data_IF_642447666597
#
_entry.id   IF_642447666597
#
_cell.length_a   1.000
_cell.length_b   1.000
_cell.length_c   1.000
_cell.angle_alpha   90.00
_cell.angle_beta   90.00
_cell.angle_gamma   90.00
#
_symmetry.space_group_name_H-M   'P 1'
#
loop_
_entity.id
_entity.type
_entity.pdbx_description
1 polymer ?
#
# COMPACT_ATOMS: atom_id res chain seq x y z
N UNK A 1 21.34 19.35 83.64
CA UNK A 1 21.15 20.03 82.59
C UNK A 1 22.14 20.64 81.28
N UNK A 2 22.38 19.29 80.65
CA UNK A 2 22.81 20.04 79.20
C UNK A 2 23.17 18.73 78.47
N UNK A 3 22.08 18.69 77.55
CA UNK A 3 21.66 17.40 76.65
C UNK A 3 22.44 17.87 75.35
N UNK A 4 23.43 17.16 74.77
CA UNK A 4 23.71 17.47 73.50
C UNK A 4 23.86 16.36 72.84
N UNK A 5 22.85 16.53 71.60
CA UNK A 5 22.79 15.60 70.60
C UNK A 5 23.44 16.11 69.81
N UNK A 6 24.40 15.10 68.90
CA UNK A 6 25.05 15.15 68.03
C UNK A 6 24.54 14.40 66.58
N UNK A 7 23.76 14.57 65.58
CA UNK A 7 23.13 13.89 64.69
C UNK A 7 24.10 13.31 63.80
N UNK A 8 23.78 11.58 63.51
CA UNK A 8 24.46 11.36 62.75
C UNK A 8 24.12 11.68 61.48
N UNK A 9 24.61 11.61 60.24
CA UNK A 9 24.64 11.81 59.21
C UNK A 9 24.51 10.54 57.94
N UNK A 10 23.09 10.41 58.30
CA UNK A 10 22.73 9.31 57.03
C UNK A 10 23.37 9.67 55.40
N UNK A 11 24.09 9.03 54.91
CA UNK A 11 24.59 9.71 53.58
C UNK A 11 23.69 8.12 53.01
N UNK A 12 22.30 9.27 52.14
CA UNK A 12 21.64 8.88 51.02
C UNK A 12 22.66 8.12 49.90
N UNK A 13 22.11 6.70 49.33
CA UNK A 13 23.16 6.14 48.27
C UNK A 13 21.91 6.44 47.71
N UNK A 14 21.90 6.89 46.35
CA UNK A 14 20.49 7.38 45.04
C UNK A 14 21.01 6.27 44.02
N UNK A 15 20.62 5.40 44.23
CA UNK A 15 20.45 4.04 42.89
C UNK A 15 19.45 5.02 41.82
N UNK A 16 19.95 4.64 40.88
CA UNK A 16 19.44 4.83 39.83
C UNK A 16 17.74 4.90 39.72
N UNK A 17 17.56 5.97 38.24
CA UNK A 17 16.43 5.96 37.51
C UNK A 17 17.17 6.27 36.04
N UNK A 18 17.56 5.30 35.15
CA UNK A 18 17.87 5.28 33.82
C UNK A 18 16.84 6.17 33.48
N UNK A 19 16.87 7.32 32.66
CA UNK A 19 15.19 7.88 31.95
C UNK A 19 15.37 7.29 30.86
N UNK A 20 14.38 6.39 30.62
CA UNK A 20 13.74 5.95 29.42
C UNK A 20 13.48 7.32 28.87
N UNK A 21 14.56 7.33 28.04
CA UNK A 21 14.86 7.97 27.00
C UNK A 21 13.17 8.38 26.24
N UNK A 22 11.78 9.18 26.38
CA UNK A 22 10.78 9.03 26.16
C UNK A 22 11.26 9.92 24.48
N UNK A 23 10.68 9.53 23.52
CA UNK A 23 11.38 10.12 22.08
C UNK A 23 10.27 11.62 22.46
N UNK A 24 11.25 12.69 22.66
CA UNK A 24 10.18 13.98 22.60
C UNK A 24 10.66 14.51 21.46
N UNK A 25 10.03 14.41 20.66
CA UNK A 25 9.68 14.80 19.59
C UNK A 25 8.62 14.53 18.51
N UNK A 26 7.01 15.84 17.97
CA UNK A 26 6.34 15.03 18.05
C UNK A 26 6.57 14.40 16.68
N UNK A 27 5.73 12.86 16.65
CA UNK A 27 5.42 12.37 14.99
C UNK A 27 5.01 13.56 14.04
N UNK A 28 5.80 13.67 13.46
CA UNK A 28 5.64 14.90 11.82
C UNK A 28 4.65 13.96 11.59
N UNK A 29 2.71 14.09 11.55
CA UNK A 29 1.88 14.47 10.57
C UNK A 29 2.45 16.15 9.92
N UNK A 30 2.13 16.46 8.96
CA UNK A 30 2.59 17.43 8.12
C UNK A 30 0.87 17.93 7.95
N UNK A 31 0.18 18.24 9.33
CA UNK A 31 -0.74 18.98 9.19
C UNK A 31 -1.66 18.57 10.67
N UNK A 32 -2.30 19.96 11.14
CA UNK A 32 -2.71 19.72 12.38
C UNK A 32 -3.75 18.72 12.69
N UNK A 33 -4.13 18.13 12.13
CA UNK A 33 -5.74 17.15 11.81
C UNK A 33 -5.61 15.80 11.56
N UNK A 34 -3.99 14.72 11.42
CA UNK A 34 -4.06 13.63 11.87
C UNK A 34 -3.90 13.10 13.11
N UNK A 35 -4.91 12.13 13.20
CA UNK A 35 -4.80 12.01 14.87
C UNK A 35 -4.18 10.86 15.50
N UNK A 36 -2.78 9.95 15.58
CA UNK A 36 -1.64 8.67 16.05
C UNK A 36 -1.94 8.46 17.25
N UNK A 37 -1.99 7.55 17.07
CA UNK A 37 -1.52 6.30 18.65
C UNK A 37 -0.94 5.21 18.15
N UNK A 38 0.37 5.62 18.67
CA UNK A 38 1.57 5.04 18.75
C UNK A 38 1.49 4.81 16.94
N UNK A 39 1.69 3.19 16.50
CA UNK A 39 1.99 3.23 14.82
C UNK A 39 0.55 3.41 13.68
N UNK A 40 -0.84 3.85 14.57
CA UNK A 40 -1.87 3.68 13.49
C UNK A 40 -2.66 5.62 13.97
N UNK A 41 -2.92 5.97 12.67
CA UNK A 41 -2.93 7.32 12.07
C UNK A 41 -4.48 7.04 11.64
N UNK A 42 -5.56 8.31 12.19
CA UNK A 42 -6.62 8.47 11.67
C UNK A 42 -6.65 9.59 11.02
N UNK A 43 -7.23 10.49 9.62
CA UNK A 43 -7.09 11.30 9.25
C UNK A 43 -9.02 11.65 9.72
N UNK A 44 -9.51 12.50 10.05
CA UNK A 44 -10.90 12.82 10.04
C UNK A 44 -11.43 13.22 8.68
N UNK A 45 -12.60 13.44 8.38
CA UNK A 45 -13.72 13.71 7.66
C UNK A 45 -13.13 15.22 7.45
N UNK A 46 -13.15 15.46 5.99
CA UNK A 46 -13.09 17.28 5.07
C UNK A 46 -11.29 17.18 5.66
N UNK A 47 -10.36 16.74 5.66
CA UNK A 47 -8.70 17.58 5.94
C UNK A 47 -8.52 16.52 5.08
N UNK A 48 -7.00 17.26 4.87
CA UNK A 48 -5.89 16.41 3.99
C UNK A 48 -4.65 15.98 4.89
N UNK A 49 -3.96 14.90 4.87
CA UNK A 49 -3.34 14.38 5.91
C UNK A 49 -2.33 13.73 5.07
N UNK A 50 -0.91 14.23 5.93
CA UNK A 50 0.51 13.93 5.08
C UNK A 50 0.82 12.70 6.08
N UNK A 51 1.08 11.82 6.30
CA UNK A 51 1.72 10.64 7.24
C UNK A 51 3.25 10.26 6.66
N UNK A 52 4.38 10.40 7.39
CA UNK A 52 5.49 9.71 7.13
C UNK A 52 5.62 8.78 8.50
N UNK A 53 5.77 7.61 7.79
CA UNK A 53 6.26 6.48 8.93
C UNK A 53 7.59 6.27 8.96
N UNK A 54 8.43 6.57 8.55
CA UNK A 54 9.77 6.67 8.82
C UNK A 54 10.20 7.07 10.17
N UNK A 55 9.09 8.82 10.71
CA UNK A 55 9.35 8.92 11.89
C UNK A 55 8.61 7.96 12.85
N UNK A 56 7.80 7.16 12.51
CA UNK A 56 7.36 6.00 13.76
C UNK A 56 7.99 4.83 14.05
N UNK A 57 8.70 4.81 15.27
CA UNK A 57 9.55 3.90 16.00
C UNK A 57 8.19 2.71 15.92
N UNK A 58 8.75 1.45 15.06
CA UNK A 58 7.36 -0.03 15.41
C UNK A 58 7.65 -0.65 14.07
N UNK A 59 7.38 -1.90 14.15
CA UNK A 59 7.20 -2.36 13.05
C UNK A 59 6.34 -2.07 11.67
N UNK A 60 5.93 -1.73 11.73
CA UNK A 60 5.18 -0.98 10.57
C UNK A 60 3.71 0.34 10.49
N UNK A 61 3.31 0.81 10.08
CA UNK A 61 2.41 2.09 9.96
C UNK A 61 1.00 1.82 9.39
N UNK A 62 -0.31 1.84 10.02
CA UNK A 62 -1.22 2.34 9.85
C UNK A 62 -2.02 3.53 9.97
N UNK A 63 -2.40 4.01 8.38
CA UNK A 63 -3.65 4.70 8.23
C UNK A 63 -4.86 4.79 7.74
N UNK A 64 -5.66 4.95 8.41
CA UNK A 64 -7.16 5.30 7.81
C UNK A 64 -7.23 6.72 7.11
N UNK A 65 -7.41 6.40 5.84
CA UNK A 65 -8.17 8.08 5.03
C UNK A 65 -9.49 8.20 5.29
N UNK A 66 -10.13 8.97 6.36
CA UNK A 66 -11.39 9.30 6.07
C UNK A 66 -12.09 9.45 4.68
N UNK A 67 -13.25 9.12 4.47
CA UNK A 67 -14.14 9.49 3.22
C UNK A 67 -14.12 11.15 2.73
N UNK A 68 -13.63 10.76 1.68
CA UNK A 68 -13.45 12.06 0.75
C UNK A 68 -12.32 13.39 1.43
N UNK A 69 -11.39 12.51 1.73
CA UNK A 69 -10.43 13.02 2.32
C UNK A 69 -9.08 12.71 1.17
N UNK A 70 -7.58 13.73 1.29
CA UNK A 70 -6.75 13.51 0.63
C UNK A 70 -6.11 12.87 1.48
N UNK A 71 -5.16 12.07 1.43
CA UNK A 71 -4.10 11.19 2.29
C UNK A 71 -3.09 11.33 1.30
N UNK A 72 -2.08 11.63 2.22
CA UNK A 72 -0.62 11.08 1.76
C UNK A 72 0.33 10.54 2.25
N UNK A 73 0.71 9.29 2.40
CA UNK A 73 1.19 8.31 2.75
C UNK A 73 3.14 7.73 2.14
N UNK A 74 3.76 8.01 3.26
CA UNK A 74 5.59 7.71 2.63
C UNK A 74 5.36 6.68 4.00
N UNK A 75 5.59 5.89 3.27
CA UNK A 75 5.90 3.80 3.98
C UNK A 75 7.25 3.52 4.49
N UNK A 76 8.19 4.39 3.79
CA UNK A 76 9.22 4.06 3.78
C UNK A 76 9.79 2.48 3.94
N UNK A 77 10.78 2.04 4.60
CA UNK A 77 10.96 0.60 3.87
C UNK A 77 10.33 -0.36 5.37
N UNK A 78 9.02 0.17 6.10
CA UNK A 78 8.44 -0.74 7.15
C UNK A 78 7.37 -1.08 6.19
N UNK A 79 6.78 -2.01 7.25
CA UNK A 79 5.38 -2.54 6.63
C UNK A 79 4.54 -1.61 6.94
N UNK A 80 3.70 -1.36 5.59
CA UNK A 80 2.28 -0.19 5.64
C UNK A 80 0.54 -0.93 5.00
N UNK A 81 -0.17 -0.24 6.00
CA UNK A 81 -1.25 -0.61 5.98
C UNK A 81 -2.38 0.48 5.50
N UNK A 82 -2.59 0.83 4.57
CA UNK A 82 -3.42 2.00 3.96
C UNK A 82 -4.79 1.90 3.75
N UNK A 83 -5.68 2.16 4.54
CA UNK A 83 -7.20 2.23 4.10
C UNK A 83 -7.68 3.69 3.58
N UNK A 84 -8.05 3.31 2.46
CA UNK A 84 -8.61 4.40 1.65
C UNK A 84 -9.99 4.23 1.32
N UNK A 85 -11.03 5.14 2.34
CA UNK A 85 -12.19 5.07 2.70
C UNK A 85 -12.84 5.53 1.52
N UNK A 86 -14.22 5.60 1.23
CA UNK A 86 -15.31 6.09 0.31
C UNK A 86 -14.91 7.35 -0.34
N UNK A 87 -14.40 7.38 -1.55
CA UNK A 87 -14.18 8.96 -2.11
C UNK A 87 -12.94 9.30 -1.77
N UNK A 88 -12.29 8.37 -1.16
CA UNK A 88 -10.67 9.22 -0.61
C UNK A 88 -9.63 9.84 -1.98
N UNK A 89 -8.95 10.40 -1.72
CA UNK A 89 -8.19 10.34 -2.63
C UNK A 89 -6.74 9.78 -2.17
N UNK A 90 -6.04 9.24 -2.51
CA UNK A 90 -4.93 8.91 -1.33
C UNK A 90 -3.37 8.34 -2.15
N UNK A 91 -2.50 9.23 -2.00
CA UNK A 91 -1.38 9.17 -2.69
C UNK A 91 -0.29 8.06 -1.50
N UNK A 92 0.25 6.62 -1.92
CA UNK A 92 1.01 5.63 -1.31
C UNK A 92 2.30 5.66 -1.46
N UNK A 93 3.49 5.90 -1.36
CA UNK A 93 4.79 5.50 -1.20
C UNK A 93 5.10 5.02 -0.26
N UNK A 94 5.64 3.56 -1.03
CA UNK A 94 6.46 2.64 0.14
C UNK A 94 7.28 1.91 -0.39
N UNK A 95 8.60 1.15 0.64
CA UNK A 95 9.70 1.00 -0.26
C UNK A 95 9.78 -0.83 0.64
N UNK A 96 8.77 -1.25 1.36
CA UNK A 96 8.63 -2.15 1.98
C UNK A 96 7.02 -2.65 1.48
N UNK A 97 7.27 -4.18 2.50
CA UNK A 97 5.32 -4.96 2.20
C UNK A 97 4.29 -4.00 2.42
N UNK A 98 3.40 -3.84 1.61
CA UNK A 98 2.34 -2.85 1.49
C UNK A 98 1.02 -3.33 1.80
N UNK A 99 0.01 -3.05 2.48
CA UNK A 99 -1.41 -3.35 1.96
C UNK A 99 -1.81 -1.88 1.65
N UNK A 100 -2.61 -2.19 0.84
CA UNK A 100 -3.38 -0.52 0.41
C UNK A 100 -4.47 -1.39 0.03
N UNK A 101 -6.16 -0.59 0.78
CA UNK A 101 -7.48 -1.05 0.68
C UNK A 101 -7.77 0.50 -0.46
N UNK A 102 -8.49 0.38 -1.64
CA UNK A 102 -9.10 1.18 -2.14
C UNK A 102 -10.56 0.79 -2.49
N UNK A 103 -11.41 1.72 -1.64
CA UNK A 103 -12.88 1.08 -1.73
C UNK A 103 -14.02 2.25 -2.06
N UNK A 104 -14.76 2.08 -2.34
CA UNK A 104 -15.96 2.80 -2.97
C UNK A 104 -16.00 4.14 -3.61
N UNK A 105 -15.31 4.22 -5.12
CA UNK A 105 -15.30 5.24 -5.53
C UNK A 105 -14.17 6.21 -5.01
N UNK A 106 -12.87 5.53 -4.64
CA UNK A 106 -11.62 6.32 -4.25
C UNK A 106 -11.08 6.36 -5.45
N UNK A 107 -9.84 7.27 -5.49
CA UNK A 107 -9.09 7.24 -6.15
C UNK A 107 -7.41 7.03 -5.22
N UNK A 108 -7.16 6.12 -6.04
CA UNK A 108 -5.57 5.65 -5.52
C UNK A 108 -4.20 5.85 -6.10
N UNK A 109 -3.23 6.34 -5.80
CA UNK A 109 -2.09 6.75 -6.47
C UNK A 109 -0.78 5.52 -5.50
N UNK A 110 -0.71 4.74 -6.07
CA UNK A 110 0.39 3.42 -4.96
C UNK A 110 1.37 3.29 -5.70
N UNK A 111 2.45 3.84 -5.45
CA UNK A 111 3.65 3.31 -5.88
C UNK A 111 4.49 2.71 -4.80
N UNK A 112 4.97 1.36 -5.27
CA UNK A 112 5.60 0.38 -4.04
C UNK A 112 6.75 -0.25 -4.59
N UNK A 113 7.89 -0.52 -4.09
CA UNK A 113 9.48 -0.93 -4.07
C UNK A 113 9.45 -2.47 -3.35
N UNK A 114 8.29 -2.28 -2.42
CA UNK A 114 8.84 -3.38 -1.83
C UNK A 114 8.34 -5.10 -2.43
N UNK A 115 8.83 -6.47 -2.11
CA UNK A 115 8.12 -7.79 -2.33
C UNK A 115 6.58 -7.29 -1.88
N UNK A 116 6.14 -8.53 -1.85
CA UNK A 116 4.72 -8.68 -1.49
C UNK A 116 3.55 -8.03 -0.78
N UNK A 117 3.80 -6.87 -1.78
CA UNK A 117 2.32 -5.80 -1.89
C UNK A 117 1.07 -6.39 -1.93
N UNK A 118 0.24 -5.96 -1.38
CA UNK A 118 -1.24 -6.59 -1.32
C UNK A 118 -2.07 -5.46 -1.70
N UNK A 119 -2.60 -5.26 -3.07
CA UNK A 119 -3.19 -3.86 -3.72
C UNK A 119 -4.62 -4.34 -3.97
N UNK A 120 -5.66 -3.62 -3.00
CA UNK A 120 -7.39 -3.90 -3.19
C UNK A 120 -7.68 -2.53 -3.87
N UNK A 121 -7.91 -2.89 -4.82
CA UNK A 121 -9.42 -1.46 -5.78
C UNK A 121 -10.91 -2.32 -6.32
N UNK A 122 -11.50 -1.90 -5.60
CA UNK A 122 -13.00 -2.58 -5.30
C UNK A 122 -13.61 -1.47 -5.61
N UNK A 123 -15.05 -1.37 -6.04
CA UNK A 123 -16.20 -0.45 -5.70
C UNK A 123 -16.15 0.50 -6.51
N UNK A 124 -15.86 0.66 -8.19
CA UNK A 124 -15.58 1.73 -8.85
C UNK A 124 -14.92 2.01 -8.60
N UNK A 125 -13.64 2.13 -7.92
CA UNK A 125 -12.69 2.63 -7.19
C UNK A 125 -11.78 3.02 -8.65
N UNK A 126 -11.00 4.14 -9.21
CA UNK A 126 -9.55 4.51 -9.46
C UNK A 126 -8.53 4.32 -9.29
N UNK A 127 -7.64 3.64 -9.36
CA UNK A 127 -6.58 2.71 -8.94
C UNK A 127 -5.43 3.01 -10.34
N UNK A 128 -4.49 3.79 -10.07
CA UNK A 128 -2.86 3.38 -10.64
C UNK A 128 -2.21 2.80 -9.39
N UNK A 129 -1.24 1.55 -9.89
CA UNK A 129 -0.76 0.86 -8.86
C UNK A 129 1.15 0.82 -9.57
N UNK A 130 1.77 0.56 -8.92
CA UNK A 130 2.95 0.76 -9.63
C UNK A 130 3.78 -0.11 -8.52
N UNK A 131 3.42 -1.46 -8.75
CA UNK A 131 4.11 -2.02 -8.25
C UNK A 131 5.49 -2.96 -8.17
N UNK A 132 6.57 -2.89 -7.90
CA UNK A 132 7.75 -2.95 -8.50
C UNK A 132 8.54 -4.27 -8.01
N UNK A 133 8.23 -4.20 -6.82
CA UNK A 133 8.66 -5.64 -6.42
C UNK A 133 8.39 -6.61 -6.80
N UNK A 134 8.66 -7.86 -5.90
CA UNK A 134 8.58 -8.93 -6.75
C UNK A 134 7.13 -10.06 -5.73
N UNK A 135 6.07 -10.87 -6.23
CA UNK A 135 5.25 -11.71 -5.44
C UNK A 135 3.83 -10.82 -4.76
N UNK A 136 3.84 -9.90 -6.13
CA UNK A 136 2.67 -8.89 -5.75
C UNK A 136 1.46 -9.58 -5.68
N UNK A 137 0.34 -8.95 -4.88
CA UNK A 137 -1.13 -9.76 -5.38
C UNK A 137 -2.06 -7.78 -5.67
N UNK A 138 -2.46 -8.08 -6.77
CA UNK A 138 -3.34 -6.88 -7.16
C UNK A 138 -4.75 -7.50 -7.44
N UNK A 139 -5.82 -6.95 -6.62
CA UNK A 139 -7.08 -7.55 -6.93
C UNK A 139 -8.08 -5.83 -7.57
N UNK A 140 -8.37 -6.14 -8.55
CA UNK A 140 -8.78 -5.40 -9.36
C UNK A 140 -9.87 -6.03 -9.57
N UNK A 141 -11.56 -5.51 -8.66
CA UNK A 141 -12.98 -5.63 -8.83
C UNK A 141 -13.81 -4.50 -8.51
N UNK A 142 -15.07 -5.26 -8.71
CA UNK A 142 -16.57 -4.61 -8.38
C UNK A 142 -16.41 -3.33 -9.53
N UNK A 143 -16.55 -3.75 -10.33
CA UNK A 143 -16.35 -1.82 -11.71
C UNK A 143 -15.64 -1.09 -11.38
N UNK A 144 -14.04 -1.93 -10.45
CA UNK A 144 -13.57 -1.09 -10.46
C UNK A 144 -12.50 -0.40 -12.49
N UNK A 145 -11.48 0.55 -11.73
CA UNK A 145 -10.52 0.85 -13.28
C UNK A 145 -9.25 0.98 -12.53
N UNK A 146 -8.65 0.21 -12.87
CA UNK A 146 -7.40 -0.20 -12.77
C UNK A 146 -6.06 -0.22 -13.42
N UNK A 147 -4.97 0.80 -13.14
CA UNK A 147 -4.07 0.64 -14.25
C UNK A 147 -2.56 0.16 -13.35
N UNK A 148 -1.96 -0.99 -13.77
CA UNK A 148 -1.13 -1.82 -13.08
C UNK A 148 -0.01 -1.88 -13.38
N UNK A 149 1.29 -1.69 -13.05
CA UNK A 149 2.39 -2.03 -13.39
C UNK A 149 2.74 -3.20 -12.42
N UNK A 150 3.31 -4.45 -12.55
CA UNK A 150 3.47 -4.93 -11.76
C UNK A 150 5.05 -5.73 -11.99
N UNK A 151 5.75 -5.78 -10.85
CA UNK A 151 6.81 -6.53 -11.29
C UNK A 151 6.80 -7.92 -11.47
N UNK A 152 8.23 -8.84 -11.10
CA UNK A 152 8.25 -10.45 -11.23
C UNK A 152 7.25 -11.03 -10.76
N UNK A 153 6.83 -11.70 -11.26
CA UNK A 153 6.06 -12.71 -9.90
C UNK A 153 4.91 -12.66 -9.44
N UNK A 154 4.17 -11.48 -10.11
CA UNK A 154 3.21 -10.78 -9.92
C UNK A 154 1.63 -11.30 -9.93
N UNK A 155 0.79 -11.00 -9.09
CA UNK A 155 -0.75 -12.02 -9.44
C UNK A 155 -1.94 -10.96 -9.40
N UNK A 156 -1.76 -10.16 -10.65
CA UNK A 156 -3.46 -9.47 -11.24
C UNK A 156 -4.69 -10.20 -11.44
N UNK A 157 -6.08 -9.66 -10.44
CA UNK A 157 -6.96 -9.92 -10.50
C UNK A 157 -7.81 -9.47 -11.05
N UNK A 158 -8.42 -9.15 -12.39
CA UNK A 158 -9.77 -8.35 -13.10
C UNK A 158 -10.90 -9.12 -13.10
N UNK A 159 -11.77 -8.69 -12.24
CA UNK A 159 -13.46 -9.38 -11.48
C UNK A 159 -14.13 -8.53 -12.00
N UNK A 160 -15.01 -8.37 -12.83
CA UNK A 160 -16.39 -7.05 -13.26
C UNK A 160 -15.49 -5.91 -12.81
N UNK A 161 -14.34 -5.90 -13.59
CA UNK A 161 -13.25 -4.77 -13.76
C UNK A 161 -12.74 -4.30 -15.18
N UNK A 162 -12.54 -2.93 -14.99
CA UNK A 162 -11.72 -2.77 -16.91
C UNK A 162 -10.11 -2.35 -16.19
N UNK A 163 -9.30 -3.43 -16.74
CA UNK A 163 -7.79 -3.22 -16.26
C UNK A 163 -6.80 -2.70 -17.74
N UNK A 164 -5.76 -1.98 -16.97
CA UNK A 164 -4.84 -1.77 -17.96
C UNK A 164 -3.69 -2.79 -17.43
N UNK A 165 -2.65 -3.55 -17.74
CA UNK A 165 -2.03 -4.00 -16.67
C UNK A 165 -0.64 -4.61 -17.45
N UNK A 166 0.70 -4.05 -16.92
CA UNK A 166 1.55 -4.66 -17.17
C UNK A 166 2.12 -5.37 -16.44
N UNK A 167 3.18 -6.51 -16.69
CA UNK A 167 3.26 -7.68 -15.95
C UNK A 167 5.24 -7.92 -16.32
N UNK A 168 5.91 -7.70 -15.18
CA UNK A 168 7.07 -8.23 -15.61
C UNK A 168 7.30 -10.15 -16.02
N UNK A 169 8.69 -10.63 -15.48
CA UNK A 169 8.71 -11.85 -15.52
C UNK A 169 8.27 -12.70 -14.64
N UNK A 170 7.13 -13.99 -15.36
CA UNK A 170 7.15 -14.75 -14.33
C UNK A 170 5.40 -14.25 -13.81
N UNK A 171 4.93 -13.01 -14.53
CA UNK A 171 3.81 -12.73 -14.06
C UNK A 171 2.44 -13.39 -14.69
N UNK A 172 1.03 -13.16 -13.69
CA UNK A 172 -0.01 -13.98 -14.00
C UNK A 172 -1.05 -12.91 -13.85
N UNK A 173 -2.24 -13.02 -14.80
CA UNK A 173 -3.02 -12.01 -14.99
C UNK A 173 -4.04 -13.22 -15.19
N UNK A 174 -5.47 -13.03 -14.60
CA UNK A 174 -6.43 -13.31 -14.80
C UNK A 174 -7.73 -12.32 -14.70
N UNK A 175 -8.36 -12.68 -15.99
CA UNK A 175 -9.60 -12.04 -16.28
C UNK A 175 -10.45 -12.74 -16.79
N UNK A 176 -11.66 -12.17 -15.15
CA UNK A 176 -12.92 -12.97 -15.13
C UNK A 176 -14.17 -11.96 -15.35
N UNK A 177 -15.39 -12.49 -15.08
CA UNK A 177 -16.50 -12.16 -14.62
C UNK A 177 -17.04 -10.91 -15.94
N UNK A 178 -16.64 -11.26 -16.81
CA UNK A 178 -16.99 -9.92 -17.62
C UNK A 178 -15.91 -8.79 -17.68
N UNK A 179 -14.61 -9.39 -17.10
CA UNK A 179 -13.88 -7.60 -17.46
C UNK A 179 -13.23 -7.69 -18.39
N UNK A 180 -13.09 -6.37 -18.56
CA UNK A 180 -12.26 -5.64 -19.46
C UNK A 180 -10.71 -5.62 -19.49
N UNK A 181 -9.91 -6.39 -20.03
CA UNK A 181 -8.49 -6.56 -20.32
C UNK A 181 -7.70 -6.08 -21.04
N UNK A 182 -6.41 -4.78 -20.86
CA UNK A 182 -5.55 -4.68 -22.03
C UNK A 182 -4.59 -4.74 -20.95
N UNK A 183 -3.44 -6.41 -21.62
CA UNK A 183 -2.27 -6.74 -20.89
C UNK A 183 -1.44 -6.59 -21.91
N UNK A 184 -0.46 -6.28 -21.07
CA UNK A 184 1.03 -6.11 -22.06
C UNK A 184 2.08 -7.18 -20.84
N UNK A 185 2.92 -8.35 -21.53
CA UNK A 185 3.87 -9.14 -20.66
C UNK A 185 5.10 -8.49 -21.38
N UNK A 186 6.00 -7.97 -20.34
CA UNK A 186 7.48 -7.66 -20.99
C UNK A 186 8.54 -8.93 -21.16
N UNK A 187 8.21 -9.44 -20.21
CA UNK A 187 8.66 -11.21 -20.46
C UNK A 187 7.91 -12.08 -20.28
N UNK A 188 8.56 -13.12 -20.02
CA UNK A 188 7.18 -14.35 -19.88
C UNK A 188 6.24 -14.36 -18.68
N UNK A 189 5.10 -14.76 -19.29
CA UNK A 189 3.76 -14.53 -18.52
C UNK A 189 2.58 -15.44 -18.86
N UNK A 190 1.61 -15.34 -17.47
CA UNK A 190 0.20 -16.32 -18.28
C UNK A 190 -1.00 -15.66 -18.25
N UNK A 191 -1.77 -15.47 -19.28
CA UNK A 191 -2.88 -14.39 -19.81
C UNK A 191 -3.87 -14.97 -19.41
N UNK A 192 -5.16 -15.18 -18.34
CA UNK A 192 -5.83 -16.18 -18.42
C UNK A 192 -7.29 -15.32 -18.27
N UNK A 193 -7.98 -15.62 -19.31
CA UNK A 193 -9.02 -14.89 -20.15
C UNK A 193 -10.49 -15.67 -20.11
N UNK A 194 -11.47 -15.24 -19.15
CA UNK A 194 -12.32 -16.63 -19.13
C UNK A 194 -13.92 -15.78 -18.84
N UNK A 195 -14.98 -16.70 -18.30
CA UNK A 195 -16.30 -15.83 -18.48
C UNK A 195 -16.90 -14.67 -19.25
N UNK A 196 -17.15 -14.22 -20.05
CA UNK A 196 -17.17 -13.65 -20.94
C UNK A 196 -16.58 -12.05 -20.85
N UNK A 197 -15.07 -12.21 -20.20
CA UNK A 197 -14.62 -11.41 -20.00
C UNK A 197 -13.06 -10.80 -21.63
N UNK A 198 -13.14 -9.74 -21.98
CA UNK A 198 -12.44 -9.36 -23.03
C UNK A 198 -11.49 -8.92 -23.15
N UNK A 199 -9.88 -9.57 -23.56
CA UNK A 199 -8.81 -9.31 -23.04
C UNK A 199 -7.95 -9.09 -24.40
N UNK A 200 -7.33 -8.32 -24.35
CA UNK A 200 -6.48 -8.04 -25.53
C UNK A 200 -4.96 -8.03 -24.62
N UNK A 201 -4.13 -8.76 -25.71
CA UNK A 201 -2.53 -9.58 -25.12
C UNK A 201 -1.35 -9.03 -25.98
N UNK A 202 -0.69 -8.32 -25.34
CA UNK A 202 0.35 -8.08 -26.22
C UNK A 202 1.64 -8.73 -25.68
N UNK A 203 2.03 -9.81 -26.39
CA UNK A 203 3.83 -10.01 -25.89
C UNK A 203 4.92 -9.77 -26.23
N UNK A 204 6.17 -10.15 -25.88
CA UNK A 204 7.23 -9.46 -25.96
C UNK A 204 7.41 -9.48 -27.81
N UNK A 205 7.78 -8.51 -28.05
CA UNK A 205 8.64 -8.45 -29.86
C UNK A 205 7.27 -8.24 -30.34
N UNK A 206 5.85 -8.45 -29.65
CA UNK A 206 4.75 -7.85 -30.68
C UNK A 206 4.55 -5.68 -30.43
N UNK A 207 3.87 -5.66 -32.01
CA UNK A 207 4.05 -4.14 -31.94
C UNK A 207 2.70 -3.43 -31.41
N UNK A 208 1.72 -4.66 -30.88
CA UNK A 208 0.38 -4.59 -31.30
C UNK A 208 -0.36 -5.30 -30.38
N UNK A 209 -1.53 -5.66 -29.76
CA UNK A 209 -2.07 -6.55 -28.65
C UNK A 209 -3.19 -7.10 -29.92
N UNK A 210 -3.38 -8.02 -29.52
CA UNK A 210 -4.43 -9.30 -29.81
C UNK A 210 -5.07 -9.91 -29.32
N UNK A 211 -6.65 -9.93 -29.29
CA UNK A 211 -7.58 -10.74 -28.68
C UNK A 211 -7.55 -12.05 -29.10
N UNK A 212 -7.42 -12.62 -27.15
CA UNK A 212 -7.15 -13.85 -26.70
C UNK A 212 -8.14 -14.58 -25.74
N UNK A 213 -9.21 -15.55 -26.25
CA UNK A 213 -9.83 -16.05 -25.51
C UNK A 213 -8.96 -17.63 -24.88
N UNK A 214 -9.68 -18.27 -23.35
CA UNK A 214 -8.86 -19.28 -23.01
C UNK A 214 -7.18 -18.82 -21.82
N UNK A 215 -6.64 -19.73 -21.95
CA UNK A 215 -5.41 -19.16 -21.86
C UNK A 215 -4.53 -19.22 -22.27
N UNK A 216 -2.96 -18.26 -22.35
CA UNK A 216 -2.30 -17.44 -23.20
C UNK A 216 -0.99 -17.67 -22.75
N UNK A 217 0.13 -18.09 -22.48
CA UNK A 217 1.20 -17.96 -21.90
C UNK A 217 2.21 -16.94 -23.14
N UNK A 218 2.88 -15.42 -23.04
CA UNK A 218 3.89 -15.30 -23.70
C UNK A 218 5.16 -16.48 -23.30
N UNK A 219 5.86 -15.27 -24.26
CA UNK A 219 7.66 -16.31 -23.80
C UNK A 219 8.69 -15.40 -24.44
N UNK A 220 9.65 -15.04 -23.66
CA UNK A 220 10.92 -14.02 -24.36
C UNK A 220 11.67 -15.17 -24.75
N UNK A 221 12.16 -14.79 -26.18
CA UNK A 221 13.00 -15.55 -27.10
C UNK A 221 14.37 -15.60 -26.49
#
# INVERSE_FOLDING_TARGET
MKTTISLLSLSFLLLACAGESTPTEPVACPGPDCMCTGVSCLCPLGFDCGLSCGALEGSGCQLTCGEGNTCTTDCGTEACDVDCGAMADCVVDALGDTNVACSTNSTCDVTTAGDNADLDCEMGSMCAFEAMGADNTINCDSGATCTVTSGRDGDVLCSDATCTVTVADEGDVECEMGATCTVTCEADCTVLCRDTSMCMVQCPGETEPSPTEGEHTCVSG
#
